data_IF_169423123305
#
_entry.id   IF_169423123305
#
_cell.length_a   1.000
_cell.length_b   1.000
_cell.length_c   1.000
_cell.angle_alpha   90.00
_cell.angle_beta   90.00
_cell.angle_gamma   90.00
#
_symmetry.space_group_name_H-M   'P 1'
#
loop_
_entity.id
_entity.type
_entity.pdbx_description
1 polymer ?
#
# COMPACT_ATOMS: atom_id res chain seq x y z
N UNK A 1 -1.95 -7.92 -33.37
CA UNK A 1 -1.81 -6.29 -32.34
C UNK A 1 -0.61 -5.82 -32.49
N UNK A 2 -0.31 -4.38 -32.69
CA UNK A 2 0.76 -3.12 -33.14
C UNK A 2 1.96 -3.42 -31.82
N UNK A 3 2.93 -3.88 -31.43
CA UNK A 3 3.91 -3.77 -30.70
C UNK A 3 3.74 -2.68 -29.63
N UNK A 4 3.34 -1.27 -29.99
CA UNK A 4 2.95 -0.55 -29.08
C UNK A 4 1.74 -0.53 -28.41
N UNK A 5 0.75 -1.56 -28.76
CA UNK A 5 -0.63 -1.69 -27.59
C UNK A 5 -0.01 -3.06 -26.65
N UNK A 6 1.30 -3.44 -26.80
CA UNK A 6 2.06 -4.60 -26.12
C UNK A 6 2.55 -3.91 -24.79
N UNK A 7 3.54 -3.35 -24.98
CA UNK A 7 4.10 -2.71 -24.71
C UNK A 7 3.59 -1.74 -23.01
N UNK A 8 2.48 -0.96 -23.58
CA UNK A 8 1.21 0.14 -22.67
C UNK A 8 0.53 -1.12 -21.86
N UNK A 9 0.64 -2.22 -22.50
CA UNK A 9 -0.05 -3.62 -21.60
C UNK A 9 0.57 -4.17 -20.27
N UNK A 10 1.88 -3.85 -20.84
CA UNK A 10 3.04 -4.80 -19.98
C UNK A 10 3.08 -3.55 -18.90
N UNK A 11 3.33 -2.19 -19.85
CA UNK A 11 3.91 -1.33 -18.30
C UNK A 11 2.89 -0.93 -17.50
N UNK A 12 1.37 -1.19 -18.42
CA UNK A 12 0.22 -1.12 -16.75
C UNK A 12 0.59 -2.17 -15.87
N UNK A 13 0.76 -3.60 -16.40
CA UNK A 13 0.24 -4.73 -15.48
C UNK A 13 1.66 -4.87 -14.75
N UNK A 14 2.61 -4.28 -14.97
CA UNK A 14 3.95 -3.91 -14.11
C UNK A 14 3.59 -2.94 -13.19
N UNK A 15 3.31 -1.74 -13.09
CA UNK A 15 2.95 -0.81 -12.42
C UNK A 15 1.45 -1.16 -11.25
N UNK A 16 0.39 -2.01 -11.75
CA UNK A 16 -0.32 -2.18 -11.16
C UNK A 16 0.10 -3.83 -10.07
N UNK A 17 1.07 -4.14 -10.38
CA UNK A 17 2.09 -5.52 -9.55
C UNK A 17 3.39 -4.62 -8.45
N UNK A 18 3.71 -3.64 -9.22
CA UNK A 18 4.49 -3.10 -8.17
C UNK A 18 3.22 -2.11 -6.96
N UNK A 19 2.23 -1.92 -7.15
CA UNK A 19 1.12 -1.57 -6.10
C UNK A 19 0.53 -2.18 -5.69
N UNK A 20 0.28 -3.56 -6.30
CA UNK A 20 -0.14 -4.78 -4.84
C UNK A 20 1.00 -5.17 -3.83
N UNK A 21 1.97 -4.79 -4.22
CA UNK A 21 3.33 -5.10 -3.05
C UNK A 21 3.53 -4.29 -1.96
N UNK A 22 3.13 -2.72 -2.39
CA UNK A 22 2.86 -2.11 -1.55
C UNK A 22 1.48 -2.01 -0.65
N UNK A 23 1.01 -3.35 -1.04
CA UNK A 23 -0.90 -3.79 -0.39
C UNK A 23 -0.38 -4.48 0.88
N UNK A 24 0.62 -5.72 0.03
CA UNK A 24 1.40 -6.67 0.84
C UNK A 24 2.07 -6.35 1.77
N UNK A 25 3.10 -5.24 1.37
CA UNK A 25 4.29 -4.54 2.67
C UNK A 25 3.04 -3.56 3.98
N UNK A 26 1.93 -3.21 3.61
CA UNK A 26 1.41 -2.73 4.43
C UNK A 26 0.70 -3.35 5.35
N UNK A 27 -0.23 -4.91 4.65
CA UNK A 27 -0.58 -6.07 5.68
C UNK A 27 0.16 -6.44 6.52
N UNK A 28 1.62 -6.83 5.86
CA UNK A 28 2.64 -7.34 7.06
C UNK A 28 3.18 -6.51 8.14
N UNK A 29 3.39 -5.27 7.63
CA UNK A 29 3.72 -4.54 9.10
C UNK A 29 2.37 -4.43 9.61
N UNK A 30 1.31 -3.55 9.42
CA UNK A 30 0.31 -4.53 10.57
C UNK A 30 0.08 -5.43 11.19
N UNK A 31 0.28 -6.73 10.31
CA UNK A 31 -0.18 -8.09 10.91
C UNK A 31 1.03 -8.32 11.57
N UNK A 32 2.48 -8.05 11.81
CA UNK A 32 3.32 -8.36 12.96
C UNK A 32 3.23 -7.54 14.23
N UNK A 33 3.21 -5.98 13.65
CA UNK A 33 3.09 -4.69 14.67
C UNK A 33 1.60 -5.09 15.82
N UNK A 34 0.30 -5.43 14.94
CA UNK A 34 -0.66 -5.78 15.91
C UNK A 34 -0.66 -6.92 16.99
N UNK A 35 0.02 -8.00 16.85
CA UNK A 35 0.72 -9.34 17.53
C UNK A 35 1.20 -9.42 18.38
N UNK A 36 2.45 -8.32 17.61
CA UNK A 36 3.51 -8.14 19.27
C UNK A 36 3.21 -7.50 20.47
N UNK A 37 2.48 -6.57 19.77
CA UNK A 37 2.18 -5.40 20.27
C UNK A 37 1.03 -5.66 21.96
N UNK A 38 -0.04 -6.48 21.38
CA UNK A 38 -0.77 -6.95 22.22
C UNK A 38 0.08 -7.75 23.18
N UNK A 39 0.49 -8.61 22.25
CA UNK A 39 0.99 -9.76 23.54
C UNK A 39 2.40 -9.15 24.83
N UNK A 40 2.97 -7.96 24.20
CA UNK A 40 3.85 -7.09 25.10
C UNK A 40 2.90 -6.29 25.50
N UNK A 41 1.79 -5.77 25.63
CA UNK A 41 0.64 -5.20 26.19
C UNK A 41 0.50 -6.06 27.36
N UNK A 42 -0.48 -7.55 27.43
CA UNK A 42 -0.46 -8.32 28.08
C UNK A 42 0.60 -9.00 28.83
N UNK A 43 1.92 -8.51 28.59
CA UNK A 43 2.65 -9.02 29.84
C UNK A 43 3.38 -8.11 30.64
N UNK A 44 2.92 -6.99 30.39
CA UNK A 44 3.22 -5.59 30.79
C UNK A 44 2.11 -5.58 31.91
N UNK A 45 0.84 -5.64 31.57
CA UNK A 45 -0.51 -5.33 32.41
C UNK A 45 -0.14 -6.99 33.67
N UNK A 46 0.34 -8.01 33.33
CA UNK A 46 0.62 -9.40 33.98
C UNK A 46 1.52 -8.91 35.00
N UNK A 47 2.66 -8.71 34.54
CA UNK A 47 3.87 -8.56 35.74
C UNK A 47 4.30 -7.22 35.90
N UNK A 48 4.03 -6.34 35.47
CA UNK A 48 4.50 -4.66 36.00
C UNK A 48 3.23 -4.03 36.20
N UNK A 49 3.47 -3.42 37.88
CA UNK A 49 2.68 -2.66 38.40
C UNK A 49 2.99 -1.77 38.78
N UNK A 50 2.65 -0.03 38.07
CA UNK A 50 3.30 0.71 38.67
C UNK A 50 3.45 2.19 37.72
N UNK A 51 3.45 3.23 38.08
CA UNK A 51 3.41 4.55 37.05
C UNK A 51 4.52 4.53 35.78
N UNK A 52 5.54 3.43 35.56
CA UNK A 52 6.51 3.49 34.41
C UNK A 52 6.09 2.42 33.51
N UNK A 53 4.84 1.72 34.15
CA UNK A 53 4.66 0.67 32.81
C UNK A 53 3.16 1.40 32.42
N UNK A 54 2.47 2.08 32.98
CA UNK A 54 1.61 3.28 32.43
C UNK A 54 2.21 4.61 31.17
N UNK A 55 3.22 4.43 31.57
CA UNK A 55 4.09 5.61 30.49
C UNK A 55 4.77 4.57 29.74
N UNK A 56 5.08 3.36 29.48
CA UNK A 56 5.64 2.65 28.42
C UNK A 56 4.12 1.60 27.62
N UNK A 57 3.13 1.54 28.31
CA UNK A 57 1.99 1.49 27.71
C UNK A 57 1.39 2.54 26.73
N UNK A 58 1.78 3.77 27.04
CA UNK A 58 1.37 4.66 26.14
C UNK A 58 2.22 4.38 25.15
N UNK A 59 3.63 4.78 25.08
CA UNK A 59 4.22 5.01 24.32
C UNK A 59 3.96 3.54 23.18
N UNK A 60 3.58 2.49 23.25
CA UNK A 60 3.29 1.28 22.54
C UNK A 60 1.93 1.57 21.71
N UNK A 61 1.10 1.98 22.82
CA UNK A 61 0.21 2.89 21.78
C UNK A 61 0.14 3.68 20.68
N UNK A 62 1.10 4.68 20.95
CA UNK A 62 1.63 5.66 19.96
C UNK A 62 2.22 4.94 19.17
N UNK A 63 3.07 3.93 19.19
CA UNK A 63 4.01 3.22 18.32
C UNK A 63 2.39 2.68 17.08
N UNK A 64 1.90 1.78 17.71
CA UNK A 64 0.24 1.30 16.92
C UNK A 64 -0.29 1.88 16.45
N UNK A 65 -0.27 3.20 16.76
CA UNK A 65 -0.82 4.17 16.00
C UNK A 65 -0.30 4.94 14.59
N UNK A 66 0.79 4.71 15.27
CA UNK A 66 2.25 5.26 13.94
C UNK A 66 1.88 4.24 12.81
N UNK A 67 2.02 2.83 13.22
CA UNK A 67 2.35 1.81 12.36
C UNK A 67 0.83 1.55 11.29
N UNK A 68 -0.29 1.86 12.19
CA UNK A 68 -1.19 1.57 11.64
C UNK A 68 -1.71 3.02 10.43
N UNK A 69 -0.96 3.96 11.02
CA UNK A 69 -0.82 5.38 10.41
C UNK A 69 -0.12 5.11 8.79
N UNK A 70 1.20 4.58 8.94
CA UNK A 70 1.63 4.40 7.59
C UNK A 70 1.55 3.34 6.95
N UNK A 71 0.60 1.96 7.48
CA UNK A 71 0.14 1.46 6.68
C UNK A 71 -0.83 1.76 5.64
N UNK A 72 -1.87 2.78 6.57
CA UNK A 72 -2.97 3.55 5.56
C UNK A 72 -2.22 3.99 4.28
N UNK A 73 -1.11 4.91 4.66
CA UNK A 73 -0.61 5.92 4.31
C UNK A 73 0.13 4.76 2.72
N UNK A 74 0.44 3.82 2.98
CA UNK A 74 0.83 2.61 1.68
C UNK A 74 -0.18 2.31 0.87
N UNK A 75 -1.29 1.93 1.85
CA UNK A 75 -2.36 1.18 1.05
C UNK A 75 -3.07 2.63 -0.01
N UNK A 76 -2.61 3.85 0.23
CA UNK A 76 -3.67 4.82 -0.39
C UNK A 76 -3.00 5.37 -1.20
N UNK A 77 -1.50 5.23 -1.33
CA UNK A 77 -0.13 5.26 -2.36
C UNK A 77 -0.52 4.18 -3.33
N UNK A 78 -0.83 3.30 -2.84
CA UNK A 78 -0.86 1.98 -3.78
C UNK A 78 -2.43 2.04 -4.52
N UNK A 79 -3.41 2.40 -4.40
CA UNK A 79 -4.69 3.06 -4.90
C UNK A 79 -4.45 4.00 -5.79
N UNK A 80 -3.66 5.18 -5.16
CA UNK A 80 -4.10 6.04 -6.34
C UNK A 80 -2.62 5.77 -7.78
N UNK A 81 -1.69 4.96 -7.26
CA UNK A 81 -0.86 4.11 -8.67
C UNK A 81 -1.62 3.69 -9.22
N UNK A 82 -2.80 2.77 -8.80
CA UNK A 82 -3.21 1.74 -10.04
C UNK A 82 -4.56 2.76 -10.58
N UNK A 83 -5.16 3.62 -10.07
CA UNK A 83 -5.87 5.00 -10.82
C UNK A 83 -4.95 5.04 -11.90
N UNK A 84 -4.15 5.85 -11.30
CA UNK A 84 -3.21 6.78 -12.21
C UNK A 84 -2.48 5.39 -13.69
N UNK A 85 -2.25 4.33 -13.09
CA UNK A 85 -1.65 3.64 -14.33
C UNK A 85 -2.81 3.34 -15.28
N UNK A 86 -4.26 2.89 -14.52
CA UNK A 86 -5.68 2.85 -15.82
C UNK A 86 -6.47 3.95 -16.28
N UNK A 87 -5.52 5.48 -15.56
CA UNK A 87 -5.90 6.10 -16.65
C UNK A 87 -5.00 6.52 -17.81
N UNK A 88 -3.86 6.07 -17.55
CA UNK A 88 -2.53 6.37 -18.60
C UNK A 88 -2.86 5.57 -19.96
N UNK A 89 -3.26 4.09 -19.07
CA UNK A 89 -3.39 2.53 -19.98
C UNK A 89 -4.44 3.14 -21.28
N UNK A 90 -6.15 3.80 -20.79
CA UNK A 90 -6.91 4.24 -21.68
C UNK A 90 -6.71 5.56 -22.55
N UNK A 91 -5.97 6.28 -21.71
CA UNK A 91 -5.61 7.46 -22.65
C UNK A 91 -4.16 7.30 -24.18
N UNK A 92 -3.24 6.31 -23.82
CA UNK A 92 -2.38 6.07 -24.53
C UNK A 92 -3.31 4.70 -25.60
N UNK A 93 -4.36 4.11 -25.24
CA UNK A 93 -5.05 3.22 -26.31
C UNK A 93 -6.01 4.08 -27.30
N UNK A 94 -6.65 5.07 -26.60
CA UNK A 94 -6.84 6.23 -27.58
C UNK A 94 -6.61 6.85 -27.77
N UNK A 95 -5.05 7.28 -27.73
CA UNK A 95 -4.24 8.27 -29.01
C UNK A 95 -3.81 7.05 -29.94
N UNK A 96 -3.54 6.01 -30.12
CA UNK A 96 -3.38 4.91 -30.98
C UNK A 96 -4.41 4.48 -32.21
N UNK A 97 -5.62 4.75 -31.50
CA UNK A 97 -6.60 4.36 -32.46
C UNK A 97 -7.29 5.77 -32.88
N UNK A 98 -6.91 6.78 -32.10
CA UNK A 98 -6.97 8.11 -33.38
C UNK A 98 -5.57 8.30 -34.28
N UNK A 99 -4.76 7.96 -34.01
CA UNK A 99 -3.81 8.10 -35.16
C UNK A 99 -4.19 6.89 -36.34
N UNK A 100 -4.25 5.80 -36.23
CA UNK A 100 -4.99 4.80 -37.27
C UNK A 100 -5.90 5.60 -37.70
N UNK A 101 -7.15 6.01 -37.49
CA UNK A 101 -8.41 6.66 -38.14
C UNK A 101 -7.86 7.98 -38.93
N UNK A 102 -7.07 8.98 -38.52
CA UNK A 102 -6.16 9.62 -38.98
C UNK A 102 -5.45 9.70 -39.94
N UNK A 103 -5.02 8.38 -39.93
CA UNK A 103 -3.94 7.70 -41.29
C UNK A 103 -4.44 7.19 -42.89
N UNK A 104 -5.72 7.27 -42.50
CA UNK A 104 -6.87 6.50 -43.35
C UNK A 104 -7.19 7.56 -43.95
#
# INVERSE_FOLDING_TARGET
MSGEKLIIAIQYHLTVSLANQLIETASGIEGVSSGEIEETRNSINACWNGDNSQKYLYKLNTLETKITTNARGLRRSAETIKTMAGNIYRAELRAIDLVKTRKH
#
